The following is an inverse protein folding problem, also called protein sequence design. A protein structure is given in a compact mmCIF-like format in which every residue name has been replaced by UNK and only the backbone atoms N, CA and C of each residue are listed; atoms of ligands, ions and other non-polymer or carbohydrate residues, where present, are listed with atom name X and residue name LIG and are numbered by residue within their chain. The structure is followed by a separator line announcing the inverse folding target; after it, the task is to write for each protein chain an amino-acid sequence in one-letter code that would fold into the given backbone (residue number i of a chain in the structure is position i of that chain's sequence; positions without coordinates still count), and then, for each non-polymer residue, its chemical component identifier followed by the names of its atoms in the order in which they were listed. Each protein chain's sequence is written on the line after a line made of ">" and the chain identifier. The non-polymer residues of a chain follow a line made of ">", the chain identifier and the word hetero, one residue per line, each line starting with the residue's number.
data_IF_644758281967
#
_entry.id   IF_644758281967
#
_cell.length_a   1.000
_cell.length_b   1.000
_cell.length_c   1.000
_cell.angle_alpha   90.00
_cell.angle_beta   90.00
_cell.angle_gamma   90.00
#
_symmetry.space_group_name_H-M   'P 1'
#
loop_
_entity.id
_entity.type
_entity.pdbx_description
1 polymer ?
#
# COMPACT_ATOMS: atom_id res chain seq x y z
N UNK A 1 -33.18 15.26 1.04
CA UNK A 1 -32.13 15.73 2.33
C UNK A 1 -30.79 15.58 2.00
N UNK A 2 -29.92 16.48 1.99
CA UNK A 2 -29.03 16.01 2.08
C UNK A 2 -28.11 14.96 2.86
N UNK A 3 -26.98 14.12 2.55
CA UNK A 3 -26.27 13.65 3.45
C UNK A 3 -25.97 13.91 4.83
N UNK A 4 -25.28 15.57 4.61
CA UNK A 4 -24.42 16.18 5.34
C UNK A 4 -25.20 17.30 6.18
N UNK A 5 -26.52 17.37 6.25
CA UNK A 5 -27.71 18.19 6.82
C UNK A 5 -28.27 16.52 7.61
N UNK A 6 -28.17 15.64 7.47
CA UNK A 6 -28.42 14.26 8.34
C UNK A 6 -27.45 14.39 9.20
N UNK A 7 -25.88 13.90 8.66
CA UNK A 7 -24.62 14.13 9.75
C UNK A 7 -24.73 15.47 10.69
N UNK A 8 -25.19 16.38 10.70
CA UNK A 8 -24.94 17.83 11.24
C UNK A 8 -23.14 18.23 10.61
N UNK A 9 -23.32 18.27 9.38
CA UNK A 9 -21.71 18.10 9.01
C UNK A 9 -22.11 19.24 7.91
N UNK A 10 -21.03 20.69 8.07
CA UNK A 10 -21.46 21.78 7.41
C UNK A 10 -20.18 21.24 6.26
N UNK A 11 -20.35 20.90 4.87
CA UNK A 11 -18.94 20.91 4.23
C UNK A 11 -18.10 22.30 4.18
N UNK A 12 -16.40 21.50 4.15
CA UNK A 12 -15.83 22.64 4.04
C UNK A 12 -15.41 22.66 2.20
N UNK A 13 -15.51 22.90 1.59
CA UNK A 13 -15.34 23.05 0.12
C UNK A 13 -13.59 23.32 -0.04
N UNK A 14 -13.15 22.04 -0.45
CA UNK A 14 -11.72 22.22 -1.29
C UNK A 14 -10.90 22.64 -0.58
N UNK A 15 -10.70 22.33 0.46
CA UNK A 15 -9.16 22.13 1.60
C UNK A 15 -8.29 21.56 1.03
N UNK A 16 -8.58 20.00 0.60
CA UNK A 16 -7.24 18.91 0.05
C UNK A 16 -7.66 19.00 -1.44
N UNK A 17 -6.25 19.13 -1.93
CA UNK A 17 -6.25 18.98 -3.43
C UNK A 17 -6.65 17.98 -3.88
N UNK A 18 -7.09 17.41 -4.88
CA UNK A 18 -7.59 16.40 -5.64
C UNK A 18 -6.89 15.41 -6.13
N UNK A 19 -5.36 15.88 -6.13
CA UNK A 19 -4.24 14.99 -6.37
C UNK A 19 -4.39 14.17 -4.80
N UNK A 20 -3.84 14.75 -4.04
CA UNK A 20 -3.67 14.40 -2.56
C UNK A 20 -4.37 13.27 -2.06
N UNK A 21 -5.83 13.54 -2.34
CA UNK A 21 -6.58 12.80 -2.10
C UNK A 21 -6.42 11.42 -2.98
N UNK A 22 -6.60 11.49 -4.10
CA UNK A 22 -5.45 10.41 -5.29
C UNK A 22 -4.86 9.91 -4.43
N UNK A 23 -3.77 10.13 -4.21
CA UNK A 23 -2.04 9.68 -4.14
C UNK A 23 -2.90 8.61 -2.60
N UNK A 24 -3.36 9.41 -1.43
CA UNK A 24 -3.76 8.36 -0.04
C UNK A 24 -4.44 7.67 -0.50
N UNK A 25 -5.47 7.43 -1.14
CA UNK A 25 -6.45 6.56 -1.75
C UNK A 25 -5.78 5.21 -2.06
N UNK A 26 -4.74 6.14 -3.15
CA UNK A 26 -3.83 4.49 -3.87
C UNK A 26 -2.82 4.34 -3.06
N UNK A 27 -2.61 5.15 -2.22
CA UNK A 27 -0.91 4.50 -1.55
C UNK A 27 -1.77 3.74 -0.22
N UNK A 28 -2.73 3.94 0.25
CA UNK A 28 -3.44 3.01 1.33
C UNK A 28 -3.97 1.63 0.68
N UNK A 29 -4.24 1.81 -1.09
CA UNK A 29 -4.43 0.13 -1.16
C UNK A 29 -3.30 -0.44 -1.68
N UNK A 30 -2.11 0.33 -2.08
CA UNK A 30 -1.14 -0.27 -2.36
C UNK A 30 -0.21 -0.90 -1.06
N UNK A 31 0.01 -0.03 0.05
CA UNK A 31 0.57 -0.06 0.93
C UNK A 31 -0.22 -1.47 1.98
N UNK A 32 -1.52 -1.40 1.83
CA UNK A 32 -2.50 -2.96 2.42
C UNK A 32 -2.07 -4.15 1.30
N UNK A 33 -2.18 -4.35 0.17
CA UNK A 33 -1.56 -5.14 -0.84
C UNK A 33 -0.27 -5.37 -0.52
N UNK A 34 0.70 -5.31 0.02
CA UNK A 34 1.93 -5.39 0.11
C UNK A 34 2.31 -5.77 1.35
N UNK A 35 1.49 -5.47 2.80
CA UNK A 35 1.11 -6.64 3.89
C UNK A 35 0.62 -7.48 3.75
N UNK A 36 -0.42 -7.84 2.59
CA UNK A 36 -1.11 -8.72 2.45
C UNK A 36 0.07 -9.72 1.51
N UNK A 37 0.95 -9.58 0.79
CA UNK A 37 1.78 -10.02 0.01
C UNK A 37 2.88 -10.45 0.98
N UNK A 38 3.53 -9.94 1.57
CA UNK A 38 4.56 -9.80 3.08
C UNK A 38 4.20 -11.07 3.71
N UNK A 39 2.94 -11.31 4.04
CA UNK A 39 1.91 -12.32 5.05
C UNK A 39 1.77 -13.67 4.53
N UNK A 40 1.66 -13.41 3.17
CA UNK A 40 1.66 -14.54 2.51
C UNK A 40 0.22 -14.79 2.34
N UNK A 41 -0.44 -14.01 2.25
CA UNK A 41 -2.10 -14.06 1.98
C UNK A 41 -2.33 -14.24 0.71
N UNK A 42 -1.43 -13.30 0.17
CA UNK A 42 -1.07 -13.62 -1.72
C UNK A 42 -0.76 -14.70 -2.23
N UNK A 43 -0.74 -15.52 -3.42
CA UNK A 43 -0.30 -16.35 -4.03
C UNK A 43 1.46 -15.93 -4.40
N UNK A 44 0.59 -14.68 -5.46
CA UNK A 44 1.61 -14.19 -6.52
C UNK A 44 1.18 -12.26 -6.34
N UNK A 45 2.15 -11.64 -6.84
CA UNK A 45 1.97 -10.32 -6.95
C UNK A 45 1.07 -9.89 -8.22
N UNK A 46 1.12 -11.39 -8.93
CA UNK A 46 0.15 -10.63 -10.09
C UNK A 46 -1.67 -11.54 -9.93
N UNK A 47 -1.49 -12.21 -9.14
CA UNK A 47 -2.91 -12.78 -8.74
C UNK A 47 -3.29 -11.25 -7.93
N UNK A 48 -2.73 -10.52 -6.87
CA UNK A 48 -2.77 -9.19 -6.19
C UNK A 48 -3.32 -8.32 -7.28
N UNK A 49 -2.08 -7.65 -8.00
CA UNK A 49 -2.94 -6.75 -9.30
C UNK A 49 -3.84 -7.04 -9.70
N UNK A 50 -4.59 -8.40 -9.97
CA UNK A 50 -5.68 -8.66 -10.64
C UNK A 50 -6.87 -8.72 -9.34
N UNK A 51 -6.43 -9.14 -8.41
CA UNK A 51 -7.61 -8.82 -7.37
C UNK A 51 -7.80 -7.41 -7.12
N UNK A 52 -6.94 -6.70 -6.86
CA UNK A 52 -6.97 -4.94 -6.86
C UNK A 52 -7.94 -4.37 -7.91
N UNK A 53 -8.06 -4.51 -9.21
CA UNK A 53 -8.16 -4.16 -10.45
C UNK A 53 -10.00 -4.53 -10.15
N UNK A 54 -10.27 -5.99 -10.48
CA UNK A 54 -11.38 -6.00 -10.44
C UNK A 54 -12.24 -6.52 -8.98
N UNK A 55 -11.40 -6.49 -8.12
CA UNK A 55 -12.57 -6.28 -6.96
C UNK A 55 -12.45 -5.35 -6.42
N UNK A 56 -11.64 -4.49 -6.21
CA UNK A 56 -11.24 -3.30 -5.64
C UNK A 56 -11.22 -2.17 -6.34
N UNK A 57 -11.34 -2.03 -7.42
CA UNK A 57 -11.46 -0.35 -8.39
C UNK A 57 -10.39 -0.18 -8.17
N UNK A 58 -9.05 -0.69 -7.93
CA UNK A 58 -7.76 -0.27 -8.13
C UNK A 58 -7.24 0.78 -10.14
N UNK A 59 -7.21 1.65 -10.09
CA UNK A 59 -6.67 2.09 -11.54
C UNK A 59 -6.60 1.21 -12.46
N UNK A 60 -7.16 0.43 -13.91
CA UNK A 60 -6.45 -0.63 -14.17
C UNK A 60 -5.08 -0.19 -15.22
N UNK A 61 -5.33 1.52 -15.69
CA UNK A 61 -4.03 1.67 -16.21
C UNK A 61 -3.02 1.87 -15.88
N UNK A 62 -2.88 1.67 -14.41
CA UNK A 62 -1.88 1.57 -13.74
C UNK A 62 -1.27 -0.06 -13.64
N UNK A 63 -1.72 -0.96 -13.61
CA UNK A 63 -1.81 -2.38 -14.22
C UNK A 63 -2.08 -3.30 -12.68
N UNK A 64 -2.28 -2.36 -11.29
CA UNK A 64 -2.58 -2.93 -10.28
C UNK A 64 -0.97 -2.36 -9.33
N UNK A 65 -1.67 -2.59 -7.98
CA UNK A 65 -0.80 -2.06 -6.71
C UNK A 65 0.87 -2.12 -6.98
N UNK A 66 0.82 -3.80 -7.48
CA UNK A 66 2.23 -4.05 -7.37
C UNK A 66 2.93 -3.47 -8.45
N UNK A 67 2.26 -3.06 -9.76
CA UNK A 67 2.94 -2.80 -11.49
C UNK A 67 3.23 -1.72 -10.46
N UNK A 68 2.27 -0.53 -10.03
CA UNK A 68 2.47 1.07 -9.43
C UNK A 68 3.87 1.14 -8.73
N UNK A 69 3.84 -0.15 -7.80
CA UNK A 69 5.33 -0.19 -6.92
C UNK A 69 6.56 -0.19 -8.14
N UNK A 70 6.45 -1.29 -8.86
CA UNK A 70 7.47 -1.37 -10.12
C UNK A 70 7.95 -0.25 -10.43
N UNK A 71 6.87 0.37 -11.10
CA UNK A 71 6.93 1.69 -11.86
C UNK A 71 7.29 2.71 -11.32
N UNK A 72 7.07 3.19 -10.18
CA UNK A 72 7.27 4.36 -9.17
C UNK A 72 8.48 4.15 -8.40
N UNK A 73 9.25 2.83 -8.29
CA UNK A 73 9.89 2.44 -7.48
C UNK A 73 10.03 2.52 -5.84
N UNK A 74 10.33 1.09 -5.22
CA UNK A 74 9.59 1.26 -4.04
C UNK A 74 9.90 1.82 -2.90
N UNK A 75 11.41 2.49 -3.08
CA UNK A 75 12.02 3.70 -2.49
C UNK A 75 11.09 5.38 -1.87
N UNK A 76 10.55 5.42 -3.44
CA UNK A 76 9.52 6.42 -3.36
C UNK A 76 8.40 6.64 -2.89
N UNK A 77 7.87 5.03 -3.23
CA UNK A 77 6.51 4.93 -2.45
C UNK A 77 7.18 4.97 -1.49
N UNK A 78 7.57 4.03 -0.41
CA UNK A 78 8.07 4.13 0.64
C UNK A 78 8.00 5.69 1.71
N UNK A 79 8.80 6.73 0.64
CA UNK A 79 9.39 8.01 0.93
C UNK A 79 7.76 8.48 1.24
N UNK A 80 6.78 8.44 0.19
CA UNK A 80 5.62 9.15 0.23
C UNK A 80 4.66 8.28 1.38
N UNK A 81 4.47 7.73 1.35
CA UNK A 81 4.02 6.61 2.66
C UNK A 81 4.61 7.39 4.00
N UNK A 82 6.05 7.77 4.45
CA UNK A 82 6.28 8.48 5.73
C UNK A 82 5.79 9.70 5.76
N UNK A 83 5.74 10.63 4.57
CA UNK A 83 5.19 10.93 4.77
C UNK A 83 3.61 11.25 4.81
N UNK A 84 2.90 10.57 4.47
CA UNK A 84 1.45 10.52 4.73
C UNK A 84 1.59 9.83 5.97
N UNK A 85 2.26 9.13 6.44
CA UNK A 85 2.05 8.39 8.06
C UNK A 85 2.29 10.22 9.13
N UNK A 86 3.23 10.67 8.94
CA UNK A 86 3.72 11.84 9.83
C UNK A 86 2.22 12.92 9.59
N UNK A 87 1.79 12.64 8.85
CA UNK A 87 0.01 13.87 8.39
C UNK A 87 -0.92 13.25 8.73
N UNK A 88 -1.20 11.70 9.09
CA UNK A 88 -2.64 11.18 8.58
C UNK A 88 -2.53 9.57 10.03
N UNK A 89 -1.17 9.43 10.84
CA UNK A 89 -0.87 8.51 11.25
C UNK A 89 -0.59 7.07 11.00
N UNK A 90 -0.40 5.74 11.93
CA UNK A 90 0.18 4.79 11.70
C UNK A 90 -0.59 3.68 10.19
N UNK A 91 -1.71 4.01 9.64
CA UNK A 91 -1.95 3.76 8.82
C UNK A 91 -1.53 3.49 7.77
N UNK A 92 -0.48 4.25 7.32
CA UNK A 92 0.48 4.65 6.45
C UNK A 92 1.62 4.22 7.01
N UNK A 93 1.85 3.48 7.69
CA UNK A 93 3.32 3.02 8.36
C UNK A 93 3.57 1.92 6.89
N UNK A 94 4.83 2.13 6.32
CA UNK A 94 5.46 1.70 4.91
C UNK A 94 5.59 0.20 5.60
N UNK A 95 4.44 -0.61 4.69
CA UNK A 95 4.71 -2.27 4.73
C UNK A 95 6.37 -2.77 4.91
N UNK A 96 6.45 -3.46 5.84
CA UNK A 96 7.93 -3.90 5.75
C UNK A 96 8.51 -4.56 4.30
N UNK A 97 7.83 -5.34 3.40
CA UNK A 97 8.11 -6.05 2.39
C UNK A 97 8.53 -4.55 1.61
N UNK A 98 8.22 -3.24 1.44
CA UNK A 98 8.25 -2.66 0.85
C UNK A 98 9.53 -1.61 0.96
N UNK A 99 10.04 -1.58 2.40
CA UNK A 99 11.15 -1.11 3.25
C UNK A 99 12.34 -2.18 2.47
N UNK A 100 12.36 -3.46 2.54
CA UNK A 100 13.06 -4.48 2.09
C UNK A 100 13.81 -3.84 0.53
N UNK A 101 12.56 -3.92 -0.26
CA UNK A 101 12.83 -3.34 -1.51
C UNK A 101 13.45 -2.47 -1.57
N UNK A 102 13.08 -1.19 -0.84
CA UNK A 102 13.56 0.07 -1.03
C UNK A 102 15.62 0.16 -0.48
N UNK A 103 15.57 -1.04 0.17
CA UNK A 103 17.26 -1.07 0.79
C UNK A 103 17.91 -2.09 0.03
N UNK A 104 17.01 -3.20 -0.14
CA UNK A 104 17.95 -4.19 -1.17
C UNK A 104 18.11 -4.21 -3.04
N UNK A 105 17.04 -3.45 -3.06
CA UNK A 105 16.44 -3.54 -4.14
C UNK A 105 15.34 -5.04 -4.66
N UNK A 106 14.53 -5.16 -5.67
CA UNK A 106 14.17 -6.11 -6.36
C UNK A 106 12.73 -5.35 -6.93
N UNK A 107 12.05 -6.07 -6.93
CA UNK A 107 10.50 -5.68 -8.05
C UNK A 107 9.56 -6.93 -7.87
N UNK A 108 8.57 -6.66 -7.23
CA UNK A 108 7.09 -7.95 -7.18
C UNK A 108 7.24 -8.52 -8.56
N UNK A 109 7.61 -8.07 -10.07
CA UNK A 109 7.39 -8.40 -11.09
C UNK A 109 8.90 -8.80 -11.98
N UNK A 110 9.00 -9.55 -12.61
CA UNK A 110 10.02 -9.45 -13.39
C UNK A 110 11.05 -10.48 -12.61
N UNK A 111 12.70 -10.39 -13.33
CA UNK A 111 13.62 -11.31 -12.85
C UNK A 111 14.12 -10.87 -11.54
N UNK A 112 13.81 -9.80 -11.02
CA UNK A 112 13.94 -9.91 -9.65
C UNK A 112 12.82 -9.93 -8.65
N UNK A 113 12.52 -10.67 -9.08
CA UNK A 113 10.76 -10.71 -8.27
C UNK A 113 11.09 -11.19 -7.08
N UNK A 114 10.62 -10.74 -5.91
CA UNK A 114 10.23 -11.30 -4.70
C UNK A 114 9.11 -11.80 -4.81
N UNK A 115 9.48 -13.14 -3.54
CA UNK A 115 8.26 -14.60 -3.31
C UNK A 115 6.78 -13.70 -1.87
N UNK A 116 6.02 -14.30 -2.12
CA UNK A 116 5.38 -13.67 -1.12
C UNK A 116 6.13 -14.79 0.52
N UNK A 117 5.15 -14.35 1.53
CA UNK A 117 5.59 -14.57 3.07
C UNK A 117 6.77 -13.97 3.38
N UNK A 118 7.69 -13.76 2.70
CA UNK A 118 9.29 -13.00 2.90
C UNK A 118 9.21 -12.28 4.13
N UNK A 119 8.44 -11.64 4.53
CA UNK A 119 8.56 -10.69 5.96
C UNK A 119 7.51 -11.64 7.10
N UNK A 120 7.25 -13.49 6.72
CA UNK A 120 6.47 -13.58 8.23
C UNK A 120 7.52 -13.89 8.84
N UNK A 121 8.54 -14.07 8.57
CA UNK A 121 10.06 -14.77 9.43
C UNK A 121 10.26 -13.73 10.37
N UNK A 122 9.87 -11.87 10.07
CA UNK A 122 10.32 -11.32 11.00
C UNK A 122 9.89 -11.14 12.44
N UNK A 123 8.45 -11.22 12.28
CA UNK A 123 7.24 -11.14 13.08
C UNK A 123 7.51 -12.13 14.15
N UNK A 124 7.56 -13.66 13.24
CA UNK A 124 7.76 -14.55 14.14
C UNK A 124 9.23 -14.72 15.09
N UNK A 125 10.14 -14.01 14.77
CA UNK A 125 11.46 -13.86 15.79
C UNK A 125 10.77 -12.96 16.77
N UNK A 126 9.92 -11.71 16.65
CA UNK A 126 9.66 -10.48 17.71
C UNK A 126 8.86 -11.22 18.66
N UNK A 127 7.80 -12.05 18.36
CA UNK A 127 7.00 -13.06 18.90
C UNK A 127 7.40 -14.07 19.73
N UNK A 128 8.87 -14.35 19.11
CA UNK A 128 9.66 -15.30 20.35
C UNK A 128 10.51 -14.71 21.19
N UNK A 129 10.69 -13.13 21.27
CA UNK A 129 11.10 -12.57 22.09
C UNK A 129 10.39 -11.82 22.91
N UNK A 130 9.46 -11.88 23.01
CA UNK A 130 8.12 -11.36 23.66
C UNK A 130 7.75 -12.64 25.30
N UNK A 131 8.37 -13.36 24.93
CA UNK A 131 7.90 -14.94 25.96
C UNK A 131 9.33 -15.24 26.53
#
# INVERSE_FOLDING_TARGET
>A
ESVYAVLGVTPEAGATPKHEIAERLALAMVNEAALCFGEGVLRSARDGDVGAIFGLGFPPFRGGPFRYVDSVGALEVVRRLERHEKQHGARFTPAPVLVEMAQGGGSFHGERAIRPGTTATVREAERVRVL
#
